data_IF_474236314343
#
_entry.id   IF_474236314343
#
_cell.length_a   1.000
_cell.length_b   1.000
_cell.length_c   1.000
_cell.angle_alpha   90.00
_cell.angle_beta   90.00
_cell.angle_gamma   90.00
#
_symmetry.space_group_name_H-M   'P 1'
#
loop_
_entity.id
_entity.type
_entity.pdbx_description
1 polymer ?
#
# COMPACT_ATOMS: atom_id res chain seq x y z
N UNK A 1 -20.60 -55.14 -32.00
CA UNK A 1 -19.31 -54.66 -31.90
C UNK A 1 -19.84 -53.00 -32.01
N UNK A 2 -19.32 -52.82 -30.32
CA UNK A 2 -20.14 -51.61 -30.18
C UNK A 2 -18.97 -50.75 -29.27
N UNK A 3 -18.35 -49.83 -30.20
CA UNK A 3 -16.86 -49.14 -29.75
C UNK A 3 -17.77 -47.98 -29.21
N UNK A 4 -17.87 -47.66 -28.00
CA UNK A 4 -18.29 -46.75 -26.97
C UNK A 4 -16.88 -45.87 -26.63
N UNK A 5 -16.71 -44.70 -27.86
CA UNK A 5 -15.78 -43.34 -27.52
C UNK A 5 -15.84 -43.03 -26.20
N UNK A 6 -14.98 -43.18 -25.33
CA UNK A 6 -14.91 -42.21 -23.79
C UNK A 6 -14.16 -41.32 -24.40
N UNK A 7 -15.08 -39.94 -24.82
CA UNK A 7 -14.43 -38.97 -24.81
C UNK A 7 -14.36 -38.36 -23.66
N UNK A 8 -12.93 -38.45 -22.84
CA UNK A 8 -12.19 -38.18 -21.62
C UNK A 8 -12.48 -36.48 -22.22
N UNK A 9 -13.04 -35.69 -21.92
CA UNK A 9 -12.83 -34.48 -21.62
C UNK A 9 -12.40 -33.96 -20.73
N UNK A 10 -11.08 -33.76 -21.01
CA UNK A 10 -9.92 -32.67 -20.05
C UNK A 10 -10.74 -31.41 -20.06
N UNK A 11 -11.36 -31.81 -18.58
CA UNK A 11 -11.72 -29.78 -18.39
C UNK A 11 -10.12 -29.56 -17.90
N UNK A 12 -10.00 -28.53 -18.49
CA UNK A 12 -8.92 -27.81 -18.51
C UNK A 12 -9.43 -26.96 -16.59
N UNK A 13 -8.95 -27.53 -15.74
CA UNK A 13 -9.15 -26.88 -15.09
C UNK A 13 -8.33 -25.47 -14.60
N UNK A 14 -9.21 -24.34 -15.22
CA UNK A 14 -8.95 -23.23 -15.37
C UNK A 14 -8.76 -23.13 -13.31
N UNK A 15 -6.90 -23.17 -13.05
CA UNK A 15 -7.10 -23.25 -11.87
C UNK A 15 -6.47 -21.54 -11.24
N UNK A 16 -7.47 -21.23 -10.11
CA UNK A 16 -8.09 -19.47 -9.62
C UNK A 16 -6.55 -19.43 -9.15
N UNK A 17 -5.49 -19.57 -10.45
CA UNK A 17 -4.22 -19.02 -9.61
C UNK A 17 -4.19 -17.34 -9.94
N UNK A 18 -3.70 -16.64 -8.90
CA UNK A 18 -2.78 -15.19 -9.03
C UNK A 18 -1.63 -15.67 -9.73
N UNK A 19 -1.68 -14.26 -10.84
CA UNK A 19 -0.11 -14.29 -11.37
C UNK A 19 1.02 -14.33 -10.75
N UNK A 20 1.99 -15.01 -10.62
CA UNK A 20 3.36 -14.76 -9.66
C UNK A 20 3.55 -13.49 -9.54
N UNK A 21 3.85 -12.68 -10.48
CA UNK A 21 3.88 -11.15 -10.38
C UNK A 21 3.25 -10.26 -9.47
N UNK A 22 1.65 -10.84 -9.23
CA UNK A 22 0.87 -9.92 -8.66
C UNK A 22 1.15 -10.52 -6.99
N UNK A 23 1.45 -11.79 -7.04
CA UNK A 23 1.61 -12.26 -5.55
C UNK A 23 2.86 -11.76 -5.19
N UNK A 24 3.71 -11.89 -5.81
CA UNK A 24 4.95 -10.75 -5.24
C UNK A 24 5.09 -10.03 -4.74
N UNK A 25 4.33 -8.77 -6.01
CA UNK A 25 4.74 -7.57 -5.67
C UNK A 25 3.56 -7.17 -4.65
N UNK A 26 2.71 -8.44 -4.40
CA UNK A 26 1.60 -8.18 -2.97
C UNK A 26 2.81 -8.15 -1.45
N UNK A 27 3.17 -9.14 -1.54
CA UNK A 27 4.18 -9.26 -0.76
C UNK A 27 5.11 -8.61 -0.07
N UNK A 28 5.67 -8.12 -0.94
CA UNK A 28 6.83 -7.22 -1.07
C UNK A 28 6.67 -6.10 -1.01
N UNK A 29 5.29 -5.05 -0.89
CA UNK A 29 4.68 -3.97 -0.60
C UNK A 29 4.09 -4.63 0.46
N UNK A 30 3.38 -5.58 1.19
CA UNK A 30 2.84 -5.38 2.55
C UNK A 30 4.24 -5.75 3.56
N UNK A 31 5.47 -5.97 3.05
CA UNK A 31 6.69 -6.25 3.87
C UNK A 31 7.40 -4.96 3.84
N UNK A 32 7.39 -4.11 3.27
CA UNK A 32 7.66 -2.67 3.32
C UNK A 32 7.00 -1.71 4.07
N UNK A 33 5.35 -2.27 3.93
CA UNK A 33 4.47 -1.56 4.94
C UNK A 33 4.79 -1.99 6.16
N UNK A 34 4.88 -3.26 7.08
CA UNK A 34 4.93 -3.53 8.43
C UNK A 34 6.02 -3.19 8.67
N UNK A 35 7.40 -3.05 7.52
CA UNK A 35 8.14 -2.05 8.38
C UNK A 35 8.27 -0.74 8.46
N UNK A 36 7.26 0.20 7.34
CA UNK A 36 7.34 1.59 7.75
C UNK A 36 6.90 1.97 8.96
N UNK A 37 5.36 0.81 9.39
CA UNK A 37 5.04 0.92 11.11
C UNK A 37 5.96 0.90 11.92
N UNK A 38 6.56 -0.36 11.80
CA UNK A 38 7.52 0.02 13.13
C UNK A 38 8.13 0.46 13.14
N UNK A 39 9.03 1.55 11.68
CA UNK A 39 9.95 3.03 11.68
C UNK A 39 9.12 3.77 11.97
N UNK A 40 8.06 4.07 11.85
CA UNK A 40 7.35 4.77 12.67
C UNK A 40 6.85 4.74 14.07
N UNK A 41 6.47 3.90 14.29
CA UNK A 41 6.71 3.56 16.06
C UNK A 41 7.64 4.07 16.50
N UNK A 42 8.91 3.13 16.17
CA UNK A 42 10.36 3.44 16.55
C UNK A 42 10.66 5.02 16.20
N UNK A 43 10.54 6.08 15.67
CA UNK A 43 10.52 7.24 15.18
C UNK A 43 10.04 8.19 16.31
N UNK A 44 8.69 7.63 16.39
CA UNK A 44 7.71 8.72 17.58
C UNK A 44 8.87 8.98 18.85
N UNK A 45 9.35 7.25 19.26
CA UNK A 45 10.12 7.12 20.53
C UNK A 45 10.84 7.89 20.58
N UNK A 46 11.84 8.07 19.44
CA UNK A 46 13.22 8.21 19.24
C UNK A 46 13.49 10.18 19.38
N UNK A 47 12.31 10.23 18.45
CA UNK A 47 12.30 11.76 18.12
C UNK A 47 13.00 12.94 19.21
N UNK A 48 12.67 12.97 20.68
CA UNK A 48 13.50 14.00 21.30
C UNK A 48 14.64 13.36 21.63
N UNK A 49 15.35 12.52 21.21
CA UNK A 49 16.81 11.98 20.91
C UNK A 49 17.86 12.58 20.62
N UNK A 50 19.06 13.85 20.91
CA UNK A 50 20.09 14.50 20.45
C UNK A 50 20.50 13.53 19.23
N UNK A 51 20.68 13.93 17.83
CA UNK A 51 21.62 12.97 16.67
C UNK A 51 21.70 11.70 16.46
N UNK A 52 20.09 11.42 16.70
CA UNK A 52 20.25 9.90 16.19
C UNK A 52 19.10 9.64 15.66
N UNK A 53 18.01 10.61 15.66
CA UNK A 53 16.74 10.67 14.51
C UNK A 53 16.99 10.82 12.65
N UNK A 54 17.56 11.66 12.49
CA UNK A 54 17.62 12.24 10.91
C UNK A 54 18.08 10.98 10.02
N UNK A 55 18.63 10.02 10.57
CA UNK A 55 19.17 8.53 9.18
C UNK A 55 17.71 7.66 9.32
N UNK A 56 17.12 7.68 10.34
CA UNK A 56 15.28 6.81 10.54
C UNK A 56 14.59 7.66 9.69
N UNK A 57 14.00 8.81 10.20
CA UNK A 57 13.63 9.57 9.35
C UNK A 57 13.60 9.57 7.67
N UNK A 58 14.96 9.76 7.65
CA UNK A 58 15.06 9.33 5.91
C UNK A 58 15.19 8.17 5.56
N UNK A 59 15.38 6.92 6.03
CA UNK A 59 14.95 5.53 5.74
C UNK A 59 13.67 5.23 5.52
N UNK A 60 12.66 6.36 6.89
CA UNK A 60 11.12 6.13 6.49
C UNK A 60 11.01 6.61 5.54
N UNK A 61 11.03 7.73 5.17
CA UNK A 61 10.52 8.48 3.72
C UNK A 61 11.11 8.08 2.55
N UNK A 62 11.91 7.55 2.34
CA UNK A 62 12.60 6.92 1.46
C UNK A 62 12.39 5.33 1.08
N UNK A 63 11.54 4.89 1.81
CA UNK A 63 11.04 3.59 2.07
C UNK A 63 9.73 3.76 1.59
N UNK A 64 8.67 4.51 2.14
CA UNK A 64 7.62 5.48 1.86
C UNK A 64 7.41 5.64 0.47
N UNK A 65 8.04 6.29 -0.21
CA UNK A 65 8.60 7.14 -1.49
C UNK A 65 8.37 5.77 -2.67
N UNK A 66 9.69 4.61 -2.19
CA UNK A 66 9.52 3.30 -2.66
C UNK A 66 8.03 2.58 -2.89
N UNK A 67 7.56 2.75 -1.60
CA UNK A 67 5.97 1.85 -1.62
C UNK A 67 5.34 2.42 -2.35
N UNK A 68 4.69 4.18 -2.66
CA UNK A 68 4.10 4.68 -3.24
C UNK A 68 4.09 4.65 -5.24
N UNK A 69 5.72 3.99 -5.42
CA UNK A 69 6.21 3.77 -6.47
C UNK A 69 5.89 2.51 -6.85
N UNK A 70 5.84 1.13 -5.80
CA UNK A 70 5.55 -0.05 -5.92
C UNK A 70 4.07 0.10 -6.10
N UNK A 71 3.34 0.35 -5.25
CA UNK A 71 1.38 0.62 -5.81
C UNK A 71 1.29 1.33 -7.17
N UNK A 72 1.62 2.22 -7.68
CA UNK A 72 1.34 2.85 -8.70
C UNK A 72 1.86 1.52 -9.91
N UNK A 73 2.95 0.84 -9.93
CA UNK A 73 3.05 -0.52 -10.69
C UNK A 73 1.82 -1.68 -10.28
N UNK A 74 1.49 -1.65 -9.34
CA UNK A 74 0.69 -2.60 -8.91
C UNK A 74 -0.74 -2.25 -9.28
N UNK A 75 -0.97 -1.02 -9.66
CA UNK A 75 -2.18 -0.78 -10.02
C UNK A 75 -2.68 -0.29 -11.30
N UNK A 76 -1.57 -0.24 -12.34
CA UNK A 76 -1.30 -0.63 -13.67
C UNK A 76 -1.29 -1.93 -14.43
N UNK A 77 -0.63 -2.88 -13.23
CA UNK A 77 -0.51 -4.12 -13.64
C UNK A 77 -1.87 -4.70 -13.64
N UNK A 78 -2.56 -4.09 -12.19
CA UNK A 78 -4.06 -4.47 -12.05
C UNK A 78 -4.79 -4.31 -13.01
N UNK A 79 -4.73 -3.01 -13.56
CA UNK A 79 -5.21 -2.13 -14.81
C UNK A 79 -5.34 -2.80 -16.33
N UNK A 80 -4.39 -3.35 -16.49
CA UNK A 80 -4.14 -4.34 -17.92
C UNK A 80 -4.36 -5.82 -17.74
N UNK A 81 -4.12 -6.21 -16.65
CA UNK A 81 -4.39 -7.64 -16.24
C UNK A 81 -6.01 -8.06 -15.28
N UNK A 82 -6.48 -8.27 -16.04
CA UNK A 82 -8.14 -8.47 -15.51
C UNK A 82 -7.63 -9.74 -13.88
N UNK A 83 -8.33 -9.21 -13.09
CA UNK A 83 -8.37 -10.22 -11.70
C UNK A 83 -9.48 -11.49 -11.82
N UNK A 84 -9.04 -12.35 -11.20
CA UNK A 84 -9.52 -13.69 -11.46
C UNK A 84 -11.04 -13.25 -10.99
N UNK A 85 -12.23 -14.11 -11.70
CA UNK A 85 -13.55 -13.94 -11.10
C UNK A 85 -13.63 -14.31 -9.37
N UNK A 86 -14.76 -13.41 -9.00
CA UNK A 86 -15.28 -13.35 -7.63
C UNK A 86 -15.59 -14.91 -7.32
N UNK A 87 -16.19 -15.55 -6.58
CA UNK A 87 -16.85 -16.72 -6.26
C UNK A 87 -18.28 -16.52 -6.61
N UNK A 88 -19.32 -17.48 -7.18
CA UNK A 88 -20.45 -17.64 -7.64
C UNK A 88 -21.15 -17.81 -6.43
N UNK A 89 -20.45 -18.49 -5.47
CA UNK A 89 -21.36 -18.18 -4.25
C UNK A 89 -21.07 -17.17 -3.41
N UNK A 90 -20.52 -16.12 -3.42
CA UNK A 90 -21.26 -15.00 -2.77
C UNK A 90 -21.96 -14.08 -2.85
N UNK A 91 -22.71 -13.56 -1.85
CA UNK A 91 -23.61 -12.97 -1.49
C UNK A 91 -23.50 -11.55 -2.57
N UNK A 92 -24.98 -11.01 -2.87
CA UNK A 92 -24.31 -9.52 -4.00
C UNK A 92 -23.66 -8.13 -3.01
N UNK A 93 -24.40 -8.52 -1.31
CA UNK A 93 -23.96 -7.10 -0.67
C UNK A 93 -22.25 -7.95 -0.16
N UNK A 94 -21.94 -8.93 -0.09
CA UNK A 94 -20.15 -9.31 -0.02
C UNK A 94 -19.24 -8.77 -1.17
N UNK A 95 -20.08 -8.44 -2.36
CA UNK A 95 -19.10 -8.34 -3.40
C UNK A 95 -19.32 -6.94 -3.41
N UNK A 96 -20.07 -6.23 -3.07
CA UNK A 96 -19.73 -4.78 -3.12
C UNK A 96 -18.99 -3.92 -1.50
N UNK A 97 -19.48 -4.83 -0.60
CA UNK A 97 -18.08 -4.32 0.16
C UNK A 97 -16.81 -5.10 0.12
N UNK A 98 -17.00 -6.17 -0.59
CA UNK A 98 -15.23 -6.37 -0.80
C UNK A 98 -14.62 -5.21 -1.94
N UNK A 99 -15.51 -5.29 -2.78
CA UNK A 99 -15.15 -3.94 -3.91
C UNK A 99 -14.77 -2.53 -3.31
N UNK A 100 -15.46 -1.72 -2.33
CA UNK A 100 -15.63 -0.63 -1.47
C UNK A 100 -14.06 -1.00 -1.10
N UNK A 101 -13.93 -1.66 -0.04
CA UNK A 101 -12.65 -2.06 0.84
C UNK A 101 -11.32 -2.45 -0.27
N UNK A 102 -11.78 -2.67 -1.28
CA UNK A 102 -10.45 -2.63 -2.39
C UNK A 102 -10.40 -1.15 -2.71
N UNK A 103 -11.33 -0.37 -3.38
CA UNK A 103 -10.96 0.32 -3.42
C UNK A 103 -10.56 1.72 -2.33
N UNK A 104 -11.20 1.49 -1.22
CA UNK A 104 -10.72 2.19 -0.01
C UNK A 104 -8.72 2.02 0.57
N UNK A 105 -9.24 0.99 0.19
CA UNK A 105 -7.20 0.48 0.66
C UNK A 105 -6.42 1.16 -0.51
N UNK A 106 -6.70 0.97 -1.75
CA UNK A 106 -6.13 1.58 -3.01
C UNK A 106 -6.12 3.53 -2.32
N UNK A 107 -6.79 4.14 -2.38
CA UNK A 107 -7.09 5.42 -2.04
C UNK A 107 -6.08 5.50 -1.06
N UNK A 108 -6.19 4.76 -0.04
CA UNK A 108 -5.41 5.13 1.38
C UNK A 108 -4.14 4.95 1.27
N UNK A 109 -3.90 4.09 0.59
CA UNK A 109 -2.25 3.21 -0.06
C UNK A 109 -1.33 4.82 -0.72
N UNK A 110 -2.39 5.79 -1.62
CA UNK A 110 -2.08 6.55 -2.67
C UNK A 110 -1.67 8.14 -1.57
N UNK A 111 -2.86 8.24 -0.80
CA UNK A 111 -2.95 9.22 0.18
C UNK A 111 -2.37 9.47 1.22
N UNK A 112 -1.83 8.16 1.78
CA UNK A 112 -0.67 8.12 3.12
C UNK A 112 1.02 8.68 2.71
N UNK A 113 1.41 7.91 1.72
CA UNK A 113 2.40 8.53 1.29
C UNK A 113 2.74 9.63 0.37
N UNK A 114 1.99 10.35 -0.03
CA UNK A 114 1.74 11.47 -0.65
C UNK A 114 1.31 12.83 0.47
N UNK A 115 0.62 12.34 1.54
CA UNK A 115 0.32 13.46 2.91
C UNK A 115 1.88 13.21 3.80
N UNK A 116 2.58 12.29 3.72
CA UNK A 116 4.04 12.01 4.32
C UNK A 116 5.35 12.66 3.36
N UNK A 117 4.83 12.86 2.45
CA UNK A 117 5.47 13.71 1.59
C UNK A 117 5.55 15.21 1.58
N UNK A 118 4.01 15.23 1.22
CA UNK A 118 4.02 16.84 1.88
C UNK A 118 4.25 17.24 3.08
N UNK A 119 3.84 16.73 4.10
CA UNK A 119 4.47 17.38 5.28
C UNK A 119 5.63 17.57 5.39
N UNK A 120 6.48 16.43 5.33
CA UNK A 120 8.09 16.55 4.61
C UNK A 120 8.74 17.89 3.75
N UNK A 121 7.80 18.03 2.94
CA UNK A 121 8.26 19.20 1.23
C UNK A 121 7.97 20.78 2.39
N UNK A 122 7.27 21.13 3.41
CA UNK A 122 6.75 21.48 4.40
C UNK A 122 7.92 21.79 5.49
N UNK A 123 8.26 20.35 5.59
CA UNK A 123 8.88 20.88 6.82
C UNK A 123 10.71 21.53 6.58
N UNK A 124 11.09 22.03 7.53
CA UNK A 124 12.96 22.61 7.05
C UNK A 124 13.60 21.76 6.79
N UNK A 125 13.36 20.35 7.15
CA UNK A 125 14.42 19.08 6.77
C UNK A 125 14.38 18.58 4.98
N UNK A 126 13.05 19.19 4.18
CA UNK A 126 12.97 18.81 3.25
C UNK A 126 12.41 17.41 3.27
N UNK A 127 11.66 17.03 1.96
CA UNK A 127 12.09 15.49 1.44
C UNK A 127 13.05 14.97 0.76
N UNK A 128 13.67 13.74 1.68
CA UNK A 128 14.41 13.18 0.71
C UNK A 128 14.36 11.86 0.50
N UNK A 129 15.32 11.34 -0.57
CA UNK A 129 15.10 10.10 -1.57
C UNK A 129 16.36 9.44 -1.07
N UNK A 130 16.67 8.36 -0.48
CA UNK A 130 18.15 7.71 -0.21
C UNK A 130 19.61 8.47 -0.21
N UNK A 131 19.19 10.01 0.47
CA UNK A 131 20.10 11.08 0.53
C UNK A 131 19.68 12.13 -0.73
N UNK A 132 19.32 11.72 -1.68
CA UNK A 132 18.88 12.64 -2.68
C UNK A 132 17.74 13.84 -2.31
N UNK A 133 18.06 14.73 -1.95
CA UNK A 133 17.51 16.11 -1.69
C UNK A 133 16.14 15.92 -2.98
N UNK A 134 14.70 16.13 -2.63
CA UNK A 134 13.90 16.31 -3.73
C UNK A 134 13.59 17.85 -3.26
N UNK A 135 12.89 17.94 -5.00
CA UNK A 135 12.66 19.54 -4.93
C UNK A 135 11.47 20.33 -3.61
N UNK A 136 11.67 21.16 -3.35
CA UNK A 136 10.76 21.83 -2.47
C UNK A 136 9.52 22.82 -3.23
N UNK A 137 8.65 22.33 -2.86
CA UNK A 137 7.50 22.76 -3.99
C UNK A 137 7.20 24.38 -3.35
N UNK A 138 7.58 24.61 -1.90
CA UNK A 138 7.03 25.94 -1.14
C UNK A 138 7.93 25.74 -0.37
N UNK A 139 8.29 26.82 -0.12
CA UNK A 139 9.18 27.73 1.34
C UNK A 139 8.40 26.53 2.51
N UNK A 140 9.55 26.40 3.64
CA UNK A 140 9.17 26.27 5.05
C UNK A 140 7.45 26.30 5.72
N UNK A 141 6.62 25.85 5.50
CA UNK A 141 5.85 26.31 6.60
C UNK A 141 5.10 25.24 7.63
N UNK A 142 5.46 25.59 8.74
CA UNK A 142 5.03 24.53 10.12
C UNK A 142 3.75 24.13 10.39
N UNK A 143 2.96 25.30 9.80
CA UNK A 143 1.24 24.78 9.93
C UNK A 143 0.76 23.80 8.90
N UNK A 144 1.51 23.48 7.99
CA UNK A 144 1.19 22.77 7.09
C UNK A 144 2.09 21.51 6.76
N UNK A 145 2.82 21.77 7.02
CA UNK A 145 3.80 20.86 7.64
C UNK A 145 3.10 19.93 8.83
N UNK A 146 2.50 20.48 9.25
CA UNK A 146 1.95 19.83 11.04
C UNK A 146 0.96 18.94 10.55
N UNK A 147 -0.08 19.90 9.87
CA UNK A 147 -1.17 19.28 9.60
C UNK A 147 -0.78 18.13 8.57
N UNK A 148 -0.11 18.20 7.51
CA UNK A 148 -0.11 17.08 6.54
C UNK A 148 0.55 15.78 7.07
N UNK A 149 1.28 15.98 8.52
CA UNK A 149 1.72 14.56 9.17
C UNK A 149 0.61 14.53 9.86
N UNK A 150 0.00 15.47 10.37
CA UNK A 150 -1.40 14.72 11.18
C UNK A 150 -2.46 14.15 10.23
N UNK A 151 -2.65 14.47 9.22
CA UNK A 151 -3.65 13.46 7.81
C UNK A 151 -2.50 12.43 8.13
N UNK A 152 -1.67 12.49 7.75
CA UNK A 152 -0.65 10.96 7.65
C UNK A 152 -0.79 9.66 8.61
N UNK A 153 -0.59 10.23 9.73
CA UNK A 153 -0.62 9.52 11.13
C UNK A 153 -2.30 8.91 10.91
N UNK A 154 -3.19 9.79 10.87
CA UNK A 154 -4.39 9.53 11.35
C UNK A 154 -4.97 8.37 9.81
N UNK A 155 -4.28 8.51 8.66
CA UNK A 155 -4.09 7.57 7.79
C UNK A 155 -3.49 6.22 7.90
N UNK A 156 -2.75 6.27 8.53
CA UNK A 156 -2.17 5.25 9.20
C UNK A 156 -3.41 4.17 10.11
N UNK A 157 -3.80 4.62 10.69
CA UNK A 157 -4.77 4.36 11.76
C UNK A 157 -6.36 3.93 11.27
N UNK A 158 -6.91 4.56 10.34
CA UNK A 158 -7.84 4.05 9.46
C UNK A 158 -7.69 2.85 8.46
N UNK A 159 -6.20 3.07 7.94
CA UNK A 159 -5.54 1.68 6.78
C UNK A 159 -5.50 0.52 7.59
N UNK A 160 -5.17 0.70 9.16
CA UNK A 160 -4.92 -0.72 10.03
C UNK A 160 -6.17 -0.93 10.43
N UNK A 161 -7.24 -0.28 11.01
CA UNK A 161 -8.60 -0.71 10.53
C UNK A 161 -9.49 -1.36 10.00
N UNK A 162 -9.41 -0.71 8.60
CA UNK A 162 -9.60 -0.84 7.40
C UNK A 162 -9.11 -2.54 7.15
N UNK A 163 -8.27 -2.60 6.95
CA UNK A 163 -7.31 -4.01 7.16
C UNK A 163 -7.99 -4.98 8.28
N UNK A 164 -7.70 -4.90 9.17
CA UNK A 164 -8.79 -5.67 10.58
C UNK A 164 -10.25 -6.07 10.12
N UNK A 165 -10.80 -5.09 9.94
CA UNK A 165 -12.06 -5.10 9.17
C UNK A 165 -12.65 -6.09 8.16
N UNK A 166 -11.89 -6.35 7.54
CA UNK A 166 -11.49 -6.75 6.30
C UNK A 166 -11.15 -8.68 7.03
N UNK A 167 -10.44 -8.96 7.14
CA UNK A 167 -10.07 -10.06 8.07
C UNK A 167 -11.33 -10.86 8.95
N UNK A 168 -12.54 -10.13 9.10
CA UNK A 168 -13.72 -11.27 9.83
C UNK A 168 -14.61 -10.55 9.08
N UNK A 169 -14.91 -10.60 7.99
CA UNK A 169 -15.75 -10.81 6.73
C UNK A 169 -15.39 -11.58 5.98
#
# INVERSE_FOLDING_TARGET
MCSSDLQTTSATDSSWRYSTPAVVLHWLVALIIFTLFGLGWYMMEIEHRPGGADWWFNLHRSLGLTVAGLIVLRIVWRATHRPAELPATMKPWEITLSRAAHWLLYALMIAMPLAGYLGASYARSGAAFFGYQLPFWSGPDRNLAKLFFTIHASLVWLFVGVKIGRAHV
#
